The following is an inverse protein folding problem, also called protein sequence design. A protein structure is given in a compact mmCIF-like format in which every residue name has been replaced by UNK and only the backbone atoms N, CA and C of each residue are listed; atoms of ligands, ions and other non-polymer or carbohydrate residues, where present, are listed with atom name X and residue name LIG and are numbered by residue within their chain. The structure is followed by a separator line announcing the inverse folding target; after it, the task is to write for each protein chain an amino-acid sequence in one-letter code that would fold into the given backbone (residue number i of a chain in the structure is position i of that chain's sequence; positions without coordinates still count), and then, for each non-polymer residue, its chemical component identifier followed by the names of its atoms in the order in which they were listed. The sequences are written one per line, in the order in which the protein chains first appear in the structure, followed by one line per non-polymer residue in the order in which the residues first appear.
data_IF_251909150207
#
_entry.id   IF_251909150207
#
_cell.length_a   1.000
_cell.length_b   1.000
_cell.length_c   1.000
_cell.angle_alpha   90.00
_cell.angle_beta   90.00
_cell.angle_gamma   90.00
#
_symmetry.space_group_name_H-M   'P 1'
#
loop_
_entity.id
_entity.type
_entity.pdbx_description
1 polymer ?
#
# COMPACT_ATOMS: atom_id res chain seq x y z
N UNK A 1 1.04 -15.03 18.59
CA UNK A 1 2.14 -13.40 19.16
C UNK A 1 1.28 -12.54 18.52
N UNK A 2 1.31 -11.45 18.72
CA UNK A 2 0.45 -10.39 17.70
C UNK A 2 1.73 -9.33 17.00
N UNK A 3 1.22 -9.33 15.62
CA UNK A 3 2.73 -9.52 14.88
C UNK A 3 3.40 -8.01 14.82
N UNK A 4 2.34 -6.75 15.11
CA UNK A 4 2.48 -5.62 15.06
C UNK A 4 3.55 -5.09 16.26
N UNK A 5 3.32 -5.73 17.37
CA UNK A 5 4.06 -6.06 18.27
C UNK A 5 5.48 -6.15 18.09
N UNK A 6 5.81 -7.80 17.70
CA UNK A 6 6.68 -8.11 17.53
C UNK A 6 7.72 -7.24 16.30
N UNK A 7 7.26 -7.26 15.12
CA UNK A 7 7.34 -5.77 14.31
C UNK A 7 7.66 -4.77 14.78
N UNK A 8 7.03 -4.35 16.02
CA UNK A 8 7.69 -2.69 16.49
C UNK A 8 8.97 -3.38 17.36
N UNK A 9 8.31 -3.59 18.41
CA UNK A 9 10.27 -4.44 18.99
C UNK A 9 11.22 -4.78 17.98
N UNK A 10 11.44 -5.62 16.89
CA UNK A 10 12.25 -5.58 15.73
C UNK A 10 12.60 -4.52 15.56
N UNK A 11 11.84 -3.73 15.03
CA UNK A 11 12.74 -1.88 14.07
C UNK A 11 12.93 -1.88 15.42
N UNK A 12 12.68 -1.39 16.76
CA UNK A 12 13.32 -0.79 18.29
C UNK A 12 14.60 -1.36 18.19
N UNK A 13 15.19 -2.69 18.13
CA UNK A 13 15.64 -3.41 18.82
C UNK A 13 17.75 -3.36 17.04
N UNK A 14 17.00 -3.15 15.95
CA UNK A 14 17.66 -2.95 15.23
C UNK A 14 18.14 -1.49 14.82
N UNK A 15 17.88 -0.39 15.12
CA UNK A 15 17.61 1.12 14.69
C UNK A 15 17.52 1.59 15.98
N UNK A 16 18.68 1.58 16.80
CA UNK A 16 18.57 2.31 17.92
C UNK A 16 19.05 4.06 18.09
N UNK A 17 19.65 4.00 16.92
CA UNK A 17 20.47 5.81 16.07
C UNK A 17 19.17 5.94 15.59
N UNK A 18 18.42 5.57 15.17
CA UNK A 18 17.15 6.35 14.58
C UNK A 18 17.45 6.57 12.95
N UNK A 19 17.40 5.69 12.11
CA UNK A 19 17.19 5.47 11.06
C UNK A 19 15.96 6.75 9.97
N UNK A 20 16.26 7.61 8.91
CA UNK A 20 14.91 8.32 8.92
C UNK A 20 13.87 7.74 7.87
N UNK A 21 13.94 6.93 7.56
CA UNK A 21 13.14 5.90 7.31
C UNK A 21 11.65 5.44 8.37
N UNK A 22 12.37 5.64 9.50
CA UNK A 22 11.24 5.12 10.36
C UNK A 22 10.11 6.11 10.53
N UNK A 23 10.80 7.44 10.95
CA UNK A 23 9.57 8.51 10.92
C UNK A 23 8.40 7.86 9.47
N UNK A 24 8.38 7.26 8.91
CA UNK A 24 7.24 6.75 8.10
C UNK A 24 7.11 5.71 8.24
N UNK A 25 7.02 5.09 9.43
CA UNK A 25 6.57 4.05 10.35
C UNK A 25 5.58 3.95 10.92
N UNK A 26 4.61 3.68 11.85
CA UNK A 26 3.78 4.02 12.60
C UNK A 26 3.68 2.36 13.44
N UNK A 27 5.00 2.82 14.42
CA UNK A 27 5.25 1.42 15.24
C UNK A 27 4.38 1.84 16.65
N UNK A 28 3.83 0.49 17.51
CA UNK A 28 3.17 0.67 19.01
C UNK A 28 4.22 1.17 19.75
N UNK A 29 3.91 2.02 20.62
CA UNK A 29 4.33 3.29 21.38
C UNK A 29 4.46 1.84 22.13
N UNK A 30 3.75 1.05 23.17
CA UNK A 30 3.19 0.41 24.45
C UNK A 30 2.29 0.02 23.89
N UNK A 31 1.81 -1.07 24.77
CA UNK A 31 0.75 -2.38 24.76
C UNK A 31 0.89 -2.80 26.26
N UNK A 32 -0.71 -3.14 26.79
CA UNK A 32 -1.10 -3.13 27.83
C UNK A 32 -2.20 -4.40 27.50
N UNK A 33 -3.13 -4.83 29.06
CA UNK A 33 -4.32 -5.61 28.68
C UNK A 33 -5.25 -4.47 29.53
N UNK A 34 -6.56 -4.85 29.36
CA UNK A 34 -7.75 -4.75 29.94
C UNK A 34 -8.91 -5.62 30.01
N UNK A 35 -9.09 -5.68 31.19
CA UNK A 35 -10.19 -6.58 31.66
C UNK A 35 -11.53 -6.76 31.21
N UNK A 36 -12.08 -6.84 30.34
CA UNK A 36 -13.96 -6.63 29.91
C UNK A 36 -14.21 -7.63 30.40
N UNK A 37 -15.56 -7.65 30.20
CA UNK A 37 -16.59 -8.50 30.14
C UNK A 37 -16.34 -9.94 29.98
N UNK A 38 -15.68 -10.10 28.62
CA UNK A 38 -15.63 -11.13 27.82
C UNK A 38 -14.14 -11.59 27.79
N UNK A 39 -13.19 -11.25 28.95
CA UNK A 39 -12.39 -11.56 29.36
C UNK A 39 -11.26 -10.65 28.66
N UNK A 40 -9.79 -11.13 28.43
CA UNK A 40 -8.43 -10.24 28.62
C UNK A 40 -8.67 -9.80 27.28
N UNK A 41 -8.89 -8.34 26.99
CA UNK A 41 -8.39 -7.71 25.76
C UNK A 41 -7.12 -7.01 25.63
N UNK A 42 -5.84 -7.18 24.68
CA UNK A 42 -4.78 -6.51 24.35
C UNK A 42 -4.67 -5.09 23.77
N UNK A 43 -4.54 -4.21 24.28
CA UNK A 43 -4.36 -2.88 23.63
C UNK A 43 -3.52 -2.36 23.10
N UNK A 44 -3.14 -1.92 22.08
CA UNK A 44 -1.91 -0.96 21.34
C UNK A 44 -2.12 0.47 21.81
N UNK A 45 -0.89 0.88 22.28
CA UNK A 45 -1.02 2.58 22.14
C UNK A 45 -0.13 2.69 21.32
N UNK A 46 -0.67 3.82 20.30
CA UNK A 46 -0.18 4.20 18.81
C UNK A 46 -0.13 5.51 18.95
N UNK A 47 0.59 6.08 17.72
CA UNK A 47 0.68 7.80 17.40
C UNK A 47 -0.78 8.14 16.79
N UNK A 48 -1.01 8.84 17.00
CA UNK A 48 -2.67 9.37 16.56
C UNK A 48 -2.21 10.07 14.86
N UNK A 49 -3.12 8.90 13.67
CA UNK A 49 -2.89 9.94 12.24
C UNK A 49 -4.01 10.14 11.98
N UNK A 50 -4.08 10.92 10.85
CA UNK A 50 -5.23 11.66 10.04
C UNK A 50 -5.87 10.40 9.68
N UNK A 51 -6.69 10.67 8.52
CA UNK A 51 -6.97 9.48 7.30
C UNK A 51 -6.37 9.14 6.37
N UNK A 52 -6.06 7.81 5.76
CA UNK A 52 -5.66 6.96 4.92
C UNK A 52 -5.83 7.60 3.66
N UNK A 53 -4.62 7.43 2.78
CA UNK A 53 -4.77 7.78 1.39
C UNK A 53 -5.93 7.29 0.84
N UNK A 54 -6.20 6.22 0.90
CA UNK A 54 -7.73 5.94 0.27
C UNK A 54 -8.45 7.04 0.22
N UNK A 55 -9.28 7.85 1.68
CA UNK A 55 -9.64 8.47 2.01
C UNK A 55 -9.53 9.55 1.26
N UNK A 56 -8.15 10.61 2.04
CA UNK A 56 -7.66 11.57 1.24
C UNK A 56 -8.04 12.01 -0.36
N UNK A 57 -7.87 11.08 -1.27
CA UNK A 57 -7.89 11.03 -2.60
C UNK A 57 -9.44 11.59 -2.73
N UNK A 58 -10.26 11.14 -2.13
CA UNK A 58 -11.86 10.96 -1.80
C UNK A 58 -12.11 13.05 -1.69
N UNK A 59 -11.48 13.37 -0.82
CA UNK A 59 -11.84 14.33 0.03
C UNK A 59 -11.70 15.43 -1.65
N UNK A 60 -10.74 14.96 -2.57
CA UNK A 60 -10.66 16.38 -3.56
C UNK A 60 -11.80 15.78 -4.47
N UNK A 61 -12.64 16.64 -5.12
CA UNK A 61 -13.64 17.11 -5.41
C UNK A 61 -13.73 15.65 -6.99
N UNK A 62 -12.57 15.16 -6.96
CA UNK A 62 -12.67 14.39 -8.52
C UNK A 62 -12.28 12.92 -7.77
N UNK A 63 -11.64 12.69 -6.56
CA UNK A 63 -11.48 11.75 -6.44
C UNK A 63 -9.98 10.69 -6.34
N UNK A 64 -9.00 12.03 -6.19
CA UNK A 64 -7.46 11.29 -6.50
C UNK A 64 -6.82 12.70 -6.24
N UNK A 65 -5.12 12.04 -6.38
CA UNK A 65 -4.19 12.67 -6.06
C UNK A 65 -3.79 14.35 -7.27
N UNK A 66 -3.05 15.49 -6.30
CA UNK A 66 -2.11 15.89 -7.64
C UNK A 66 -0.89 15.49 -8.01
N UNK A 67 -0.26 15.55 -8.72
CA UNK A 67 1.04 15.12 -9.22
C UNK A 67 2.00 15.18 -7.77
N UNK A 68 2.33 16.35 -7.57
CA UNK A 68 2.71 17.24 -6.52
C UNK A 68 2.45 16.47 -5.47
N UNK A 69 1.10 16.04 -4.91
CA UNK A 69 0.98 15.02 -3.98
C UNK A 69 1.14 13.46 -3.79
N UNK A 70 1.14 13.02 -5.00
CA UNK A 70 1.65 11.99 -5.55
C UNK A 70 3.00 11.26 -5.35
N UNK A 71 3.75 12.68 -5.69
CA UNK A 71 5.08 12.42 -5.91
C UNK A 71 5.98 12.76 -4.41
N UNK A 72 5.15 13.37 -3.26
CA UNK A 72 5.31 13.41 -2.23
C UNK A 72 5.20 12.48 -1.66
N UNK A 73 3.82 11.59 -1.98
CA UNK A 73 3.67 10.48 -1.21
C UNK A 73 3.91 9.11 -1.40
N UNK A 74 4.92 9.06 -2.86
CA UNK A 74 5.64 7.85 -3.09
C UNK A 74 7.01 8.06 -2.50
N UNK A 75 7.81 9.45 -1.85
CA UNK A 75 8.77 9.47 -1.57
C UNK A 75 8.72 9.07 -0.30
N UNK A 76 7.60 9.78 0.32
CA UNK A 76 7.95 9.03 2.00
C UNK A 76 7.44 7.85 2.11
N UNK A 77 6.75 6.91 1.30
CA UNK A 77 6.83 5.55 1.38
C UNK A 77 7.62 4.44 0.93
N UNK A 78 8.55 4.90 -0.24
CA UNK A 78 8.86 4.13 -0.42
C UNK A 78 10.50 4.43 0.31
N UNK A 79 10.79 5.61 1.46
CA UNK A 79 12.15 6.25 2.21
C UNK A 79 11.45 5.15 3.17
N UNK A 80 9.58 4.61 3.51
CA UNK A 80 9.85 4.08 4.95
C UNK A 80 9.85 2.28 4.77
N UNK A 81 9.83 2.10 3.31
CA UNK A 81 9.66 0.60 2.90
C UNK A 81 11.24 -0.16 3.02
N UNK A 82 12.12 0.77 2.36
CA UNK A 82 13.59 1.05 2.61
C UNK A 82 14.00 0.18 3.64
N UNK A 83 13.55 1.33 4.18
CA UNK A 83 14.26 1.55 5.67
C UNK A 83 13.25 -0.08 6.20
N UNK A 84 11.90 -0.85 5.83
CA UNK A 84 11.44 -1.27 6.73
C UNK A 84 12.19 -2.65 6.06
N UNK A 85 12.33 -2.53 5.00
CA UNK A 85 13.10 -4.34 4.09
C UNK A 85 14.53 -4.21 4.72
N UNK A 86 15.06 -2.84 4.47
CA UNK A 86 16.58 -2.96 5.25
C UNK A 86 16.43 -3.92 6.37
N UNK A 87 15.69 -3.89 7.44
CA UNK A 87 15.29 -4.08 9.06
C UNK A 87 15.08 -5.50 8.87
N UNK A 88 14.70 -6.14 7.60
CA UNK A 88 14.17 -7.53 6.96
C UNK A 88 12.65 -7.85 7.73
N UNK A 89 11.41 -6.73 7.35
CA UNK A 89 10.20 -6.97 7.79
C UNK A 89 9.60 -6.77 6.22
N UNK A 90 8.55 -7.67 5.83
CA UNK A 90 8.04 -7.68 5.00
C UNK A 90 6.27 -6.98 5.15
N UNK A 91 5.82 -6.20 4.58
CA UNK A 91 4.44 -5.29 4.98
C UNK A 91 3.60 -6.25 4.58
N UNK A 92 3.60 -7.00 3.35
CA UNK A 92 3.06 -7.96 2.56
C UNK A 92 1.19 -7.72 2.69
N UNK A 93 0.55 -6.08 2.82
CA UNK A 93 -0.61 -5.92 3.08
C UNK A 93 -0.62 -4.44 2.78
N UNK A 94 0.28 -3.97 1.91
CA UNK A 94 0.35 -2.22 1.62
C UNK A 94 -0.41 -2.03 0.79
N UNK A 95 -1.52 -0.91 0.81
CA UNK A 95 -2.38 -0.45 -0.18
C UNK A 95 -2.89 1.10 0.52
N UNK A 96 -3.82 1.95 -0.09
CA UNK A 96 -3.85 3.00 0.02
C UNK A 96 -4.65 3.20 1.53
N UNK A 97 -5.40 2.27 2.30
CA UNK A 97 -5.93 1.84 3.12
C UNK A 97 -5.13 2.15 4.54
N UNK A 98 -3.59 1.50 4.18
CA UNK A 98 -2.53 1.28 5.29
C UNK A 98 -1.73 2.42 5.06
N UNK A 99 -2.13 3.81 3.93
CA UNK A 99 -0.75 4.58 4.47
C UNK A 99 -1.63 5.21 5.16
N UNK A 100 -1.29 6.45 5.81
CA UNK A 100 -2.37 7.09 7.00
C UNK A 100 -1.38 8.89 6.64
N UNK A 101 -2.32 9.63 6.53
CA UNK A 101 -1.53 11.24 6.88
C UNK A 101 -1.31 11.46 8.18
N UNK A 102 -0.28 11.57 8.69
CA UNK A 102 0.23 11.83 9.82
C UNK A 102 0.13 13.64 10.75
N UNK A 103 -0.26 13.30 11.61
CA UNK A 103 -0.47 15.02 11.96
C UNK A 103 0.75 15.79 12.80
N UNK A 104 0.58 16.90 12.02
CA UNK A 104 1.63 17.94 12.17
C UNK A 104 1.57 18.95 13.88
N UNK A 105 -0.16 19.14 13.86
CA UNK A 105 -0.18 19.85 14.54
C UNK A 105 -1.06 19.21 15.65
N UNK A 106 -0.58 19.05 16.68
CA UNK A 106 -1.34 18.24 17.93
C UNK A 106 -2.86 19.11 18.89
N UNK A 107 -2.82 20.13 18.45
CA UNK A 107 -3.70 21.64 18.67
C UNK A 107 -5.29 20.77 18.37
N UNK A 108 -5.15 20.26 17.20
CA UNK A 108 -6.15 19.81 16.23
C UNK A 108 -6.61 18.70 17.02
N UNK A 109 -5.95 17.61 17.61
CA UNK A 109 -6.40 16.60 18.50
C UNK A 109 -7.22 17.01 19.94
N UNK A 110 -6.68 18.24 20.49
CA UNK A 110 -7.04 18.65 21.61
C UNK A 110 -8.94 19.60 21.02
N UNK A 111 -8.45 19.90 20.25
CA UNK A 111 -9.91 20.85 19.65
C UNK A 111 -10.93 19.78 19.17
N UNK A 112 -10.94 18.77 18.85
CA UNK A 112 -10.90 17.67 18.05
C UNK A 112 -12.23 17.10 19.63
N UNK A 113 -11.06 16.47 20.38
CA UNK A 113 -12.02 16.15 21.77
C UNK A 113 -12.80 17.26 22.44
N UNK A 114 -12.02 19.01 22.37
CA UNK A 114 -12.94 19.71 22.66
C UNK A 114 -14.44 19.67 22.19
N UNK A 115 -14.51 19.37 21.21
CA UNK A 115 -15.69 19.48 20.38
C UNK A 115 -16.35 18.22 20.29
N UNK A 116 -16.03 16.76 20.58
CA UNK A 116 -16.72 15.77 21.20
C UNK A 116 -17.49 15.62 22.45
N UNK A 117 -16.62 16.28 23.10
CA UNK A 117 -17.14 17.10 24.81
C UNK A 117 -18.86 17.51 24.63
N UNK A 118 -18.38 18.23 23.78
CA UNK A 118 -19.33 19.50 23.92
C UNK A 118 -20.68 19.03 22.89
N UNK A 119 -20.21 18.20 21.65
CA UNK A 119 -21.15 17.51 20.58
C UNK A 119 -20.82 16.19 20.77
N UNK A 120 -21.34 15.31 21.60
CA UNK A 120 -21.06 13.65 21.61
C UNK A 120 -21.56 12.88 20.56
N UNK A 121 -20.81 12.58 19.81
CA UNK A 121 -21.20 11.89 18.55
C UNK A 121 -22.40 10.68 19.12
N UNK A 122 -23.35 10.68 17.91
CA UNK A 122 -24.00 9.96 17.93
C UNK A 122 -23.91 8.45 18.41
N UNK A 123 -24.63 8.20 19.81
CA UNK A 123 -24.55 6.53 20.13
C UNK A 123 -25.32 5.92 20.86
N UNK A 124 -25.08 4.73 21.11
CA UNK A 124 -26.41 3.25 21.37
C UNK A 124 -26.33 2.89 22.52
N UNK A 125 -27.10 3.09 23.42
CA UNK A 125 -26.64 2.96 24.78
C UNK A 125 -27.83 1.33 24.98
N UNK A 126 -26.47 0.49 25.23
CA UNK A 126 -27.31 -0.85 25.53
C UNK A 126 -27.05 -0.86 27.41
N UNK A 127 -27.80 -2.40 27.93
CA UNK A 127 -27.47 -2.11 29.34
C UNK A 127 -25.92 -2.40 29.75
N UNK A 128 -25.46 -2.99 28.95
CA UNK A 128 -23.76 -3.52 29.17
C UNK A 128 -22.82 -2.44 28.31
N UNK A 129 -22.98 -2.21 27.79
CA UNK A 129 -21.80 -0.94 26.51
C UNK A 129 -23.08 0.20 26.40
N UNK A 130 -21.97 0.72 25.43
CA UNK A 130 -22.04 2.22 24.33
C UNK A 130 -21.96 1.86 23.72
N UNK A 131 -22.34 1.69 22.23
CA UNK A 131 -21.53 2.08 20.85
C UNK A 131 -21.66 3.69 20.42
N UNK A 132 -20.61 3.69 19.97
CA UNK A 132 -20.70 5.14 19.43
C UNK A 132 -20.27 5.02 18.04
N UNK A 133 -20.71 6.09 16.95
CA UNK A 133 -20.59 5.82 15.93
C UNK A 133 -19.57 6.18 15.59
N UNK A 134 -18.89 6.30 14.58
CA UNK A 134 -17.51 6.81 14.06
C UNK A 134 -18.46 8.03 13.40
N UNK A 135 -17.28 8.85 13.53
CA UNK A 135 -17.32 9.98 13.02
C UNK A 135 -16.32 10.64 12.95
N UNK A 136 -16.38 11.42 11.24
CA UNK A 136 -14.88 11.92 10.94
C UNK A 136 -14.85 13.51 10.88
N UNK A 137 -13.68 13.90 11.86
CA UNK A 137 -13.19 15.01 11.87
C UNK A 137 -12.28 15.58 10.29
N UNK A 138 -13.34 17.00 10.34
CA UNK A 138 -12.78 17.42 8.82
C UNK A 138 -10.69 17.80 9.52
N UNK A 139 -9.88 17.42 8.85
CA UNK A 139 -8.24 17.96 9.57
C UNK A 139 -8.22 18.85 8.17
N UNK A 140 -7.38 20.32 8.71
CA UNK A 140 -7.19 21.19 7.44
C UNK A 140 -6.01 20.44 7.01
N UNK A 141 -5.59 20.70 5.81
CA UNK A 141 -4.31 20.11 4.74
C UNK A 141 -2.91 20.67 5.55
N UNK A 142 -3.27 22.14 6.43
CA UNK A 142 -1.88 22.86 6.87
C UNK A 142 -1.58 21.50 8.29
N UNK A 143 -2.83 20.86 8.66
CA UNK A 143 -2.37 20.74 9.80
C UNK A 143 -1.91 18.93 9.54
N UNK A 144 -1.54 18.28 8.35
CA UNK A 144 -1.31 17.11 7.44
C UNK A 144 0.26 16.85 7.61
N UNK A 145 0.60 15.80 8.08
CA UNK A 145 2.30 15.78 7.84
C UNK A 145 2.53 14.81 6.94
N UNK A 146 3.27 14.16 6.04
CA UNK A 146 3.94 13.28 4.99
C UNK A 146 3.05 12.16 5.63
N UNK A 147 3.19 11.00 4.47
CA UNK A 147 2.29 9.94 5.03
C UNK A 147 2.93 8.52 5.54
N UNK A 148 2.39 7.78 6.28
CA UNK A 148 2.93 7.21 6.89
C UNK A 148 2.35 5.97 6.68
N UNK A 149 3.44 4.26 6.88
CA UNK A 149 3.24 3.46 6.36
C UNK A 149 2.43 2.77 8.01
N UNK A 150 1.21 2.01 7.91
CA UNK A 150 0.89 1.60 8.67
C UNK A 150 0.19 0.10 9.04
N UNK A 151 -0.57 -0.23 10.06
CA UNK A 151 -0.97 -1.61 10.01
C UNK A 151 0.10 -3.25 9.64
N UNK A 152 1.05 -3.27 10.95
CA UNK A 152 2.02 -4.50 10.73
C UNK A 152 1.13 -6.12 11.30
N UNK A 153 -0.05 -5.60 11.12
CA UNK A 153 -0.91 -7.02 11.40
C UNK A 153 -0.76 -8.24 10.64
N UNK A 154 -0.25 -7.81 9.68
CA UNK A 154 -0.03 -8.96 8.39
C UNK A 154 1.74 -9.03 8.18
N UNK A 155 2.39 -8.00 8.46
CA UNK A 155 3.38 -8.15 8.15
C UNK A 155 4.53 -9.24 8.53
N UNK A 156 5.30 -10.07 7.97
CA UNK A 156 6.79 -10.85 8.45
C UNK A 156 7.63 -10.70 8.32
N UNK A 157 8.49 -10.70 9.40
CA UNK A 157 9.84 -11.04 10.00
C UNK A 157 10.81 -11.98 9.54
N UNK A 158 11.94 -11.93 8.35
CA UNK A 158 12.90 -12.71 7.50
C UNK A 158 12.47 -11.96 6.01
N UNK A 159 13.60 -13.14 5.69
CA UNK A 159 14.20 -12.54 4.12
C UNK A 159 12.86 -13.06 2.84
N UNK A 160 12.76 -14.62 3.36
CA UNK A 160 12.18 -15.25 2.17
C UNK A 160 10.57 -15.94 2.84
N UNK A 161 9.92 -16.32 2.17
CA UNK A 161 8.52 -17.18 2.72
C UNK A 161 7.09 -17.33 1.31
N UNK A 162 6.78 -18.12 2.02
CA UNK A 162 5.71 -18.94 1.38
C UNK A 162 4.26 -18.91 1.70
N UNK A 163 3.12 -19.04 1.06
CA UNK A 163 1.81 -18.64 0.96
C UNK A 163 1.45 -17.78 0.58
N UNK A 164 0.30 -17.65 0.92
CA UNK A 164 -1.06 -16.81 0.14
C UNK A 164 -0.77 -14.70 0.86
N UNK A 165 -0.59 -14.17 0.23
CA UNK A 165 -0.18 -12.81 0.70
C UNK A 165 -1.14 -11.44 0.47
N UNK A 166 -1.06 -10.35 0.29
CA UNK A 166 -1.94 -9.55 0.14
C UNK A 166 -3.26 -9.14 -0.34
N UNK A 167 -3.41 -8.10 -0.05
CA UNK A 167 -5.10 -8.03 -0.89
C UNK A 167 -4.89 -8.58 -2.71
N UNK A 168 -6.07 -9.05 -2.75
CA UNK A 168 -6.42 -9.37 -3.81
C UNK A 168 -6.19 -8.76 -5.46
N UNK A 169 -6.15 -7.27 -5.06
CA UNK A 169 -6.38 -6.57 -6.05
C UNK A 169 -4.58 -6.24 -6.34
N UNK A 170 -3.73 -6.00 -5.22
CA UNK A 170 -2.42 -5.74 -5.24
C UNK A 170 -1.54 -6.88 -5.03
N UNK A 171 -2.43 -8.11 -5.22
CA UNK A 171 -1.15 -9.30 -5.29
C UNK A 171 -0.64 -9.31 -6.61
N UNK A 172 1.14 -9.80 -6.16
CA UNK A 172 1.99 -9.92 -6.81
C UNK A 172 2.37 -11.19 -7.50
N UNK A 173 2.59 -11.19 -9.06
CA UNK A 173 2.48 -12.52 -9.43
C UNK A 173 3.38 -13.98 -9.16
N UNK A 174 4.11 -13.33 -8.53
CA UNK A 174 4.84 -14.61 -7.75
C UNK A 174 3.77 -15.02 -6.60
N UNK A 175 3.07 -14.01 -6.34
CA UNK A 175 2.20 -14.70 -4.91
C UNK A 175 1.43 -15.59 -5.75
N UNK A 176 0.40 -14.99 -6.94
CA UNK A 176 -0.64 -15.95 -7.43
C UNK A 176 0.22 -17.18 -8.14
N UNK A 177 1.49 -17.47 -8.21
CA UNK A 177 1.82 -18.42 -8.74
C UNK A 177 2.37 -19.24 -8.04
N UNK A 178 1.95 -19.13 -6.32
CA UNK A 178 2.63 -20.09 -5.73
C UNK A 178 4.04 -20.57 -4.78
N UNK A 179 4.46 -18.79 -5.92
CA UNK A 179 6.19 -18.72 -5.55
C UNK A 179 6.53 -18.62 -3.95
N UNK A 180 7.51 -18.70 -3.64
CA UNK A 180 8.31 -18.44 -3.00
C UNK A 180 8.51 -16.37 -3.17
N UNK A 181 8.30 -15.63 -2.17
CA UNK A 181 8.61 -14.31 -1.97
C UNK A 181 9.24 -13.73 -1.40
N UNK A 182 9.48 -12.34 -1.12
CA UNK A 182 10.02 -11.66 -0.64
C UNK A 182 9.55 -10.16 -0.75
N UNK A 183 10.62 -9.33 0.37
CA UNK A 183 10.10 -7.62 -0.07
C UNK A 183 9.83 -7.35 -1.19
N UNK A 184 9.78 -7.58 -2.44
CA UNK A 184 9.52 -7.21 -3.38
C UNK A 184 8.12 -6.98 -3.60
N UNK A 185 7.33 -8.02 -3.02
CA UNK A 185 6.02 -7.95 -2.91
C UNK A 185 5.29 -6.47 -2.86
N UNK A 186 6.14 -5.34 -2.09
CA UNK A 186 5.58 -4.45 -0.90
C UNK A 186 5.57 -3.49 -2.61
N UNK A 187 6.65 -3.79 -3.24
CA UNK A 187 7.35 -2.56 -4.11
C UNK A 187 6.63 -2.89 -5.63
N UNK A 188 5.96 -4.22 -5.59
CA UNK A 188 4.95 -4.10 -6.64
C UNK A 188 3.62 -3.41 -6.17
N UNK A 189 3.05 -3.49 -4.97
CA UNK A 189 1.65 -2.95 -4.20
C UNK A 189 1.93 -1.52 -4.53
N UNK A 190 3.48 -1.12 -4.14
CA UNK A 190 3.42 0.74 -4.69
C UNK A 190 2.59 0.98 -6.11
N UNK A 191 3.73 0.06 -6.95
CA UNK A 191 3.47 0.40 -8.55
C UNK A 191 1.94 0.12 -9.00
N UNK A 192 0.73 -0.90 -8.19
CA UNK A 192 -0.34 -0.75 -8.75
C UNK A 192 -0.79 0.26 -7.40
N UNK A 193 -0.92 0.85 -6.92
CA UNK A 193 -1.09 1.96 -5.86
C UNK A 193 -1.49 2.87 -6.20
N UNK A 194 -0.70 3.12 -7.03
CA UNK A 194 -0.34 4.92 -8.04
C UNK A 194 -1.49 4.89 -8.82
N UNK A 195 -2.45 3.73 -9.79
CA UNK A 195 -3.63 3.95 -10.07
C UNK A 195 -4.70 4.56 -9.42
N UNK A 196 -5.03 3.77 -8.16
CA UNK A 196 -5.92 4.05 -6.92
C UNK A 196 -6.09 5.47 -6.38
N UNK A 197 -4.89 6.02 -6.49
CA UNK A 197 -4.66 7.37 -5.66
C UNK A 197 -4.44 8.65 -6.55
N UNK A 198 -3.96 8.35 -7.80
CA UNK A 198 -3.81 8.80 -8.84
C UNK A 198 -4.54 9.23 -10.16
N UNK A 199 -4.85 8.01 -10.82
CA UNK A 199 -5.92 7.57 -11.82
C UNK A 199 -7.20 7.60 -11.60
N UNK A 200 -7.61 7.83 -10.14
CA UNK A 200 -9.20 7.34 -9.76
C UNK A 200 -9.56 6.68 -9.99
N UNK A 201 -8.95 5.45 -10.17
CA UNK A 201 -9.73 3.70 -10.69
C UNK A 201 -8.27 2.94 -10.19
N UNK A 202 -8.91 1.44 -10.08
CA UNK A 202 -8.14 0.60 -9.89
C UNK A 202 -7.34 0.38 -11.26
N UNK A 203 -6.01 -0.32 -10.99
CA UNK A 203 -5.14 -0.87 -11.82
C UNK A 203 -5.45 -2.03 -12.53
N UNK A 204 -5.61 -3.07 -11.69
CA UNK A 204 -6.40 -4.53 -11.94
C UNK A 204 -7.39 -4.95 -11.00
N UNK A 205 -8.34 -5.24 -12.16
CA UNK A 205 -10.13 -5.51 -11.63
C UNK A 205 -9.91 -7.25 -11.68
N UNK A 206 -9.49 -7.73 -10.40
CA UNK A 206 -9.63 -9.13 -10.04
C UNK A 206 -10.74 -9.62 -9.52
N UNK A 207 -12.14 -9.11 -10.63
CA UNK A 207 -13.42 -9.41 -10.35
C UNK A 207 -13.68 -10.15 -11.50
N UNK A 208 -14.29 -11.92 -11.12
CA UNK A 208 -15.15 -12.46 -12.44
C UNK A 208 -16.36 -12.13 -11.99
N UNK A 209 -17.51 -13.28 -12.40
CA UNK A 209 -18.57 -13.75 -11.65
C UNK A 209 -19.09 -13.76 -10.41
N UNK A 210 -18.68 -12.74 -9.48
CA UNK A 210 -18.83 -12.21 -8.15
C UNK A 210 -17.81 -12.73 -7.15
N UNK A 211 -16.41 -13.33 -8.23
CA UNK A 211 -15.33 -14.28 -7.14
C UNK A 211 -14.37 -13.60 -7.66
N UNK A 212 -13.36 -13.52 -6.89
CA UNK A 212 -11.48 -13.02 -7.37
C UNK A 212 -11.63 -14.30 -8.47
N UNK A 213 -10.87 -13.62 -9.42
CA UNK A 213 -10.07 -14.66 -10.40
C UNK A 213 -8.70 -14.13 -10.82
N UNK A 214 -7.84 -15.01 -10.72
CA UNK A 214 -6.63 -15.00 -10.59
C UNK A 214 -6.20 -15.22 -12.71
N UNK A 215 -7.17 -15.48 -13.34
CA UNK A 215 -6.85 -15.96 -14.75
C UNK A 215 -6.94 -15.01 -14.82
N UNK A 216 -8.21 -14.19 -14.55
CA UNK A 216 -8.66 -12.59 -15.23
C UNK A 216 -7.68 -11.35 -14.55
N UNK A 217 -7.08 -11.59 -13.67
CA UNK A 217 -6.38 -10.81 -12.79
C UNK A 217 -4.48 -11.22 -13.72
N UNK A 218 -4.20 -12.43 -14.17
CA UNK A 218 -3.30 -12.18 -15.32
C UNK A 218 -3.52 -11.89 -16.37
N UNK A 219 -4.68 -12.10 -16.55
CA UNK A 219 -4.80 -11.51 -18.08
C UNK A 219 -4.84 -10.08 -18.26
N UNK A 220 -4.59 -8.99 -17.56
CA UNK A 220 -4.49 -7.95 -17.33
C UNK A 220 -3.15 -7.38 -17.41
N UNK A 221 -2.33 -8.52 -16.17
CA UNK A 221 -1.10 -7.85 -16.23
C UNK A 221 -0.46 -8.34 -17.45
N UNK A 222 -0.62 -8.98 -18.29
CA UNK A 222 -0.21 -9.52 -19.42
C UNK A 222 -0.40 -8.18 -20.36
N UNK A 223 -1.62 -7.92 -20.54
CA UNK A 223 -1.89 -6.42 -21.21
C UNK A 223 -1.16 -5.35 -20.58
N UNK A 224 -0.93 -5.47 -19.80
CA UNK A 224 -0.35 -3.94 -18.81
C UNK A 224 0.79 -3.85 -19.13
N UNK A 225 2.04 -5.15 -18.94
CA UNK A 225 3.00 -5.37 -18.85
C UNK A 225 3.76 -5.97 -19.91
N UNK A 226 2.94 -6.92 -20.82
CA UNK A 226 3.46 -7.88 -21.99
C UNK A 226 3.82 -9.33 -20.97
N UNK A 227 3.96 -10.23 -22.13
CA UNK A 227 4.20 -11.28 -21.50
C UNK A 227 5.17 -11.97 -20.33
N UNK A 228 4.73 -12.61 -19.47
CA UNK A 228 6.40 -12.91 -18.94
C UNK A 228 7.10 -13.69 -19.26
N UNK A 229 8.77 -13.29 -18.55
CA UNK A 229 9.85 -13.65 -19.65
C UNK A 229 9.64 -15.15 -19.51
N UNK A 230 10.69 -16.07 -20.04
CA UNK A 230 10.92 -17.57 -19.93
C UNK A 230 11.33 -18.14 -18.28
N UNK A 231 11.65 -17.23 -17.70
CA UNK A 231 12.74 -17.85 -16.49
C UNK A 231 11.25 -17.17 -15.05
N UNK A 232 11.12 -16.23 -15.62
CA UNK A 232 9.56 -16.97 -14.75
C UNK A 232 8.77 -17.45 -14.48
N UNK A 233 8.37 -18.32 -15.62
CA UNK A 233 7.59 -19.37 -16.31
C UNK A 233 8.28 -20.46 -15.45
N UNK A 234 9.38 -20.89 -15.99
CA UNK A 234 9.92 -22.01 -15.21
C UNK A 234 10.04 -21.71 -13.57
N UNK A 235 9.82 -20.67 -13.27
CA UNK A 235 9.87 -21.12 -11.28
C UNK A 235 8.59 -21.88 -10.99
N UNK A 236 7.23 -22.11 -11.49
CA UNK A 236 6.44 -22.25 -11.13
C UNK A 236 5.60 -23.35 -11.96
N UNK A 237 5.43 -24.57 -11.99
CA UNK A 237 4.56 -25.47 -12.02
C UNK A 237 3.17 -24.85 -12.58
N UNK A 238 2.50 -24.04 -11.65
CA UNK A 238 1.14 -23.34 -11.91
C UNK A 238 1.21 -22.39 -12.65
N UNK A 239 2.07 -21.87 -13.46
CA UNK A 239 2.34 -21.23 -14.69
C UNK A 239 1.79 -21.67 -16.10
N UNK A 240 1.42 -23.16 -16.27
CA UNK A 240 1.33 -23.83 -17.25
C UNK A 240 -0.45 -24.39 -17.47
N UNK A 241 -0.85 -23.48 -16.54
CA UNK A 241 -2.40 -23.54 -16.39
C UNK A 241 -2.53 -22.04 -17.66
N UNK A 242 -1.61 -21.28 -17.73
CA UNK A 242 -2.08 -19.81 -18.20
C UNK A 242 -1.14 -20.20 -19.59
N UNK A 243 0.05 -20.15 -19.91
CA UNK A 243 0.95 -19.98 -20.84
C UNK A 243 1.69 -21.37 -21.37
N UNK A 244 1.59 -21.59 -22.64
CA UNK A 244 2.50 -22.87 -23.21
C UNK A 244 3.78 -22.57 -23.01
N UNK A 245 4.65 -23.46 -23.23
CA UNK A 245 5.66 -23.62 -23.12
C UNK A 245 6.89 -22.76 -24.13
N UNK A 246 6.04 -22.08 -25.06
CA UNK A 246 6.88 -21.16 -25.91
C UNK A 246 6.54 -19.79 -25.28
N UNK A 247 5.46 -19.54 -24.25
CA UNK A 247 4.97 -18.40 -23.12
C UNK A 247 4.03 -17.56 -24.09
N UNK A 248 3.25 -18.11 -24.68
CA UNK A 248 2.07 -17.34 -25.83
C UNK A 248 0.98 -18.13 -24.32
N UNK A 249 -0.33 -16.62 -24.11
CA UNK A 249 -1.09 -16.96 -23.21
C UNK A 249 -2.42 -18.26 -24.13
N UNK A 250 -2.79 -19.00 -23.47
CA UNK A 250 -3.54 -20.26 -23.42
C UNK A 250 -4.54 -20.07 -22.46
N UNK A 251 -4.93 -19.45 -21.73
CA UNK A 251 -6.13 -19.01 -21.06
C UNK A 251 -6.98 -18.98 -21.99
N UNK A 252 -8.86 -19.14 -21.15
CA UNK A 252 -9.49 -19.32 -21.79
C UNK A 252 -10.13 -17.35 -21.86
N UNK A 253 -9.87 -17.08 -20.52
CA UNK A 253 -10.12 -15.25 -20.61
C UNK A 253 -8.35 -14.59 -21.23
N UNK A 254 -9.93 -14.14 -22.31
CA UNK A 254 -8.97 -13.10 -23.35
C UNK A 254 -8.39 -12.13 -22.94
N UNK A 255 -7.27 -11.56 -23.19
CA UNK A 255 -6.45 -10.37 -22.91
C UNK A 255 -6.75 -9.16 -23.39
N UNK A 256 -7.16 -8.61 -22.28
CA UNK A 256 -8.07 -7.19 -22.49
C UNK A 256 -6.91 -5.89 -24.07
N UNK A 257 -7.41 -5.58 -24.85
CA UNK A 257 -6.78 -4.04 -25.46
C UNK A 257 -6.80 -3.16 -24.43
N UNK A 258 -5.90 -3.32 -23.55
CA UNK A 258 -5.15 -2.04 -23.01
C UNK A 258 -4.03 -2.13 -22.90
N UNK A 259 -3.08 -0.81 -22.23
CA UNK A 259 -1.87 -0.69 -22.42
C UNK A 259 -1.42 0.54 -20.69
N UNK A 260 -0.81 0.68 -19.79
CA UNK A 260 -0.40 1.73 -18.86
C UNK A 260 -0.43 2.90 -20.01
N UNK A 261 -0.23 3.27 -20.93
CA UNK A 261 -0.42 3.96 -21.76
C UNK A 261 -1.42 4.87 -22.32
N UNK A 262 -2.39 3.48 -22.01
CA UNK A 262 -3.56 4.24 -22.90
C UNK A 262 -4.22 4.64 -21.48
N UNK A 263 -4.24 3.94 -20.63
CA UNK A 263 -4.79 3.79 -19.22
C UNK A 263 -4.25 5.37 -18.39
N UNK A 264 -3.14 5.70 -18.71
CA UNK A 264 -2.73 7.07 -18.10
C UNK A 264 -3.42 8.41 -18.88
N UNK A 265 -4.07 8.91 -18.21
CA UNK A 265 -5.18 9.99 -18.58
C UNK A 265 -4.52 11.47 -18.08
N UNK A 266 -4.08 11.40 -17.15
CA UNK A 266 -3.53 12.71 -16.53
C UNK A 266 -2.57 13.35 -16.80
N UNK A 267 -1.33 13.05 -17.70
CA UNK A 267 -0.36 14.31 -17.53
C UNK A 267 0.10 13.74 -19.04
N UNK A 268 1.01 14.23 -19.71
CA UNK A 268 1.49 14.44 -21.21
C UNK A 268 2.92 14.70 -21.51
N UNK A 269 3.13 14.14 -22.17
CA UNK A 269 4.77 14.52 -23.23
C UNK A 269 5.48 13.82 -21.65
N UNK A 270 6.49 14.36 -21.78
CA UNK A 270 7.71 13.99 -20.57
C UNK A 270 7.31 13.71 -19.51
N UNK A 271 6.24 14.17 -18.63
CA UNK A 271 5.53 13.37 -17.47
C UNK A 271 5.00 12.11 -17.95
N UNK A 272 4.27 12.10 -18.63
CA UNK A 272 3.41 10.74 -18.59
C UNK A 272 4.76 9.81 -18.98
N UNK A 273 5.43 10.01 -20.20
CA UNK A 273 6.81 9.02 -20.03
C UNK A 273 7.23 8.68 -18.99
N UNK A 274 7.64 9.85 -18.31
CA UNK A 274 8.54 9.88 -16.92
C UNK A 274 7.64 8.79 -15.72
N UNK A 275 6.31 8.93 -15.63
CA UNK A 275 5.31 7.91 -14.73
C UNK A 275 5.37 6.78 -14.87
N UNK A 276 5.17 6.55 -16.66
CA UNK A 276 5.24 5.32 -17.31
C UNK A 276 6.41 4.25 -16.86
N UNK A 277 7.44 5.14 -17.11
CA UNK A 277 8.92 4.30 -16.87
C UNK A 277 9.36 4.05 -15.30
N UNK A 278 8.76 5.16 -14.72
CA UNK A 278 8.39 4.74 -13.01
C UNK A 278 8.02 3.47 -12.65
N UNK A 279 6.67 3.20 -13.24
CA UNK A 279 5.64 2.22 -12.66
C UNK A 279 6.46 1.00 -13.74
N UNK A 280 6.89 1.03 -14.77
CA UNK A 280 7.31 -0.02 -15.31
C UNK A 280 8.61 -0.78 -14.51
N UNK A 281 9.46 -0.15 -13.76
CA UNK A 281 10.18 -0.51 -13.01
C UNK A 281 9.68 -0.92 -11.41
N UNK A 282 8.63 -1.19 -11.27
CA UNK A 282 8.14 -1.24 -10.08
C UNK A 282 7.19 -2.69 -10.12
N UNK A 283 6.78 -2.98 -11.26
CA UNK A 283 5.52 -3.81 -12.22
C UNK A 283 6.30 -4.77 -13.26
N UNK A 284 7.75 -5.08 -12.65
CA UNK A 284 8.24 -6.26 -13.27
C UNK A 284 7.73 -7.78 -12.66
N UNK A 285 7.61 -8.70 -13.75
CA UNK A 285 7.16 -10.37 -13.73
C UNK A 285 8.14 -10.42 -12.32
N UNK A 286 9.93 -10.62 -12.61
CA UNK A 286 10.73 -11.01 -12.02
C UNK A 286 10.86 -10.55 -10.69
N UNK A 287 10.81 -10.88 -9.95
CA UNK A 287 10.95 -10.07 -8.28
C UNK A 287 12.54 -9.54 -8.32
N UNK A 288 13.10 -10.07 -8.11
CA UNK A 288 14.22 -9.80 -8.56
C UNK A 288 14.66 -8.71 -9.23
N UNK A 289 14.28 -8.37 -10.02
CA UNK A 289 14.88 -7.16 -10.88
C UNK A 289 13.89 -5.62 -10.49
N UNK A 290 12.87 -6.02 -9.24
CA UNK A 290 12.53 -4.96 -9.09
C UNK A 290 12.83 -3.85 -8.02
N UNK A 291 12.84 -2.79 -7.89
CA UNK A 291 14.09 -1.90 -7.11
C UNK A 291 13.94 -1.86 -5.65
N UNK A 292 14.92 -1.22 -4.99
CA UNK A 292 14.22 -0.85 -3.48
C UNK A 292 13.67 0.45 -3.79
N UNK A 293 13.43 0.71 -2.20
CA UNK A 293 13.09 1.83 -2.25
C UNK A 293 13.67 3.20 -2.74
N UNK A 294 15.03 3.00 -1.92
CA UNK A 294 16.32 3.68 -1.95
C UNK A 294 16.58 4.01 -3.69
N UNK A 295 16.80 2.64 -4.81
CA UNK A 295 16.81 2.76 -6.06
C UNK A 295 15.74 3.91 -6.68
N UNK A 296 14.26 3.85 -6.24
CA UNK A 296 13.80 4.59 -7.01
C UNK A 296 13.30 6.04 -6.42
N UNK A 297 13.86 6.47 -5.34
CA UNK A 297 14.09 7.81 -4.93
C UNK A 297 14.45 8.65 -5.84
N UNK A 298 15.69 8.31 -6.16
CA UNK A 298 16.30 8.93 -7.40
C UNK A 298 15.68 9.38 -9.05
N UNK A 299 14.37 8.87 -9.20
CA UNK A 299 13.88 8.21 -10.33
C UNK A 299 13.46 9.86 -11.18
N UNK A 300 14.09 9.96 -11.94
CA UNK A 300 12.96 11.59 -12.68
C UNK A 300 11.68 12.20 -12.51
N UNK A 301 10.64 10.92 -12.34
CA UNK A 301 9.35 11.38 -11.66
C UNK A 301 9.07 11.66 -10.82
N UNK A 302 9.91 11.27 -9.41
CA UNK A 302 10.02 12.09 -8.19
C UNK A 302 10.88 13.42 -7.85
N UNK A 303 11.55 14.09 -9.15
CA UNK A 303 11.98 15.26 -9.34
C UNK A 303 10.61 16.43 -9.07
N UNK A 304 10.65 16.61 -7.90
CA UNK A 304 9.82 17.96 -7.67
C UNK A 304 10.20 19.67 -8.30
N UNK A 305 9.96 19.29 -9.76
CA UNK A 305 10.20 20.74 -10.62
C UNK A 305 8.84 21.79 -10.55
N UNK A 306 8.57 22.81 -10.16
CA UNK A 306 7.99 24.12 -9.90
C UNK A 306 7.00 23.87 -11.37
N UNK A 307 7.45 23.62 -12.74
CA UNK A 307 7.24 23.84 -14.06
C UNK A 307 6.03 23.13 -14.24
N UNK A 308 4.94 22.50 -13.49
CA UNK A 308 4.92 21.29 -14.35
C UNK A 308 2.83 21.06 -14.66
N UNK A 309 2.69 22.88 -14.92
CA UNK A 309 1.73 23.05 -15.28
C UNK A 309 1.53 22.95 -16.79
#
# INVERSE_FOLDING_TARGET
MNNEIAVSQHIRAIDPDGHPGRDFLRLVLDDFQIKGPHGLHRCLLLDPLGMSLANFANFYQKGWLTTELLQLSLVNVLAGLDFLHQAGVVHTDLSPNNIMLGIRDASFISDMVASELEHPSPRKELPDRVIHCSHSHPMPIIAMRPPIICDFGHARIGDRFSGTVMPRSYRAPEVIMGMEWDSKIDIWSVGVMIWDIFEGGRLMHAMGNDHFDDEQHLAQMVSLIGNPPKEFLKRSQNCRQYWDDEGNWIAATPIPDQSLKTREVRLKGKWQESLLAFVQKLLCWLPDQRPTGQDMLDHEFLEMDASQE
#
